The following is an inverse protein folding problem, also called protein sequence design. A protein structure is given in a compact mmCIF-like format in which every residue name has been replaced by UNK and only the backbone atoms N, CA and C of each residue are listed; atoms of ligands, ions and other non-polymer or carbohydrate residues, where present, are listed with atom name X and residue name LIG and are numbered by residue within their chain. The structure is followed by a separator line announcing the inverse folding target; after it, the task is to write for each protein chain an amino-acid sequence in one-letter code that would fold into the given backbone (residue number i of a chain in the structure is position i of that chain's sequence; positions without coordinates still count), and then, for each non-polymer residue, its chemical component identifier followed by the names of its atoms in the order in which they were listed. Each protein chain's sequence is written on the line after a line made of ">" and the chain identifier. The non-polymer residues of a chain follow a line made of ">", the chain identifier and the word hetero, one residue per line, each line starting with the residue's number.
data_IF_698467825396
#
_entry.id   IF_698467825396
#
_cell.length_a   1.000
_cell.length_b   1.000
_cell.length_c   1.000
_cell.angle_alpha   90.00
_cell.angle_beta   90.00
_cell.angle_gamma   90.00
#
_symmetry.space_group_name_H-M   'P 1'
#
loop_
_entity.id
_entity.type
_entity.pdbx_description
1 polymer ?
#
# COMPACT_ATOMS: atom_id res chain seq x y z
N UNK A 1 -6.70 24.59 -13.99
CA UNK A 1 -6.32 23.78 -13.30
C UNK A 1 -7.35 22.98 -11.55
N UNK A 2 -7.54 21.77 -11.62
CA UNK A 2 -8.11 21.38 -10.53
C UNK A 2 -8.04 20.03 -11.14
N UNK A 3 -7.14 18.85 -10.51
CA UNK A 3 -6.86 17.72 -10.85
C UNK A 3 -6.79 16.87 -9.51
N UNK A 4 -7.40 17.25 -8.26
CA UNK A 4 -7.49 16.29 -6.77
C UNK A 4 -8.93 16.74 -6.61
N UNK A 5 -9.45 15.32 -6.82
CA UNK A 5 -10.99 14.81 -6.18
C UNK A 5 -11.14 13.80 -6.41
N UNK A 6 -10.70 12.62 -6.52
CA UNK A 6 -10.92 11.58 -6.80
C UNK A 6 -10.48 10.22 -5.94
N UNK A 7 -9.63 10.55 -4.35
CA UNK A 7 -9.57 9.68 -3.60
C UNK A 7 -10.26 10.48 -2.20
N UNK A 8 -11.65 9.93 -2.44
CA UNK A 8 -12.53 9.73 -1.18
C UNK A 8 -13.95 9.24 -1.53
N UNK A 9 -13.99 8.30 -2.13
CA UNK A 9 -15.57 7.57 -2.42
C UNK A 9 -15.37 5.88 -2.31
N UNK A 10 -14.20 5.49 -1.89
CA UNK A 10 -14.29 3.62 -1.37
C UNK A 10 -13.37 3.89 -0.37
N UNK A 11 -12.60 4.25 0.52
CA UNK A 11 -12.08 3.25 1.14
C UNK A 11 -12.53 3.07 2.58
N UNK A 12 -12.99 1.28 2.57
CA UNK A 12 -13.50 1.48 3.79
C UNK A 12 -12.93 1.30 4.94
N UNK A 13 -13.76 2.42 5.91
CA UNK A 13 -13.66 2.76 7.50
C UNK A 13 -12.88 2.50 8.11
N UNK A 14 -11.83 1.00 7.95
CA UNK A 14 -11.27 0.19 8.86
C UNK A 14 -10.29 -0.18 7.24
N UNK A 15 -9.04 0.74 7.33
CA UNK A 15 -7.85 0.06 6.53
C UNK A 15 -7.21 -1.26 7.75
N UNK A 16 -7.23 -2.27 7.13
CA UNK A 16 -6.32 -3.19 7.75
C UNK A 16 -5.33 -2.68 7.16
N UNK A 17 -4.13 -3.25 7.92
CA UNK A 17 -2.78 -3.21 7.61
C UNK A 17 -2.61 -4.38 5.67
N UNK A 18 -3.22 -5.40 5.77
CA UNK A 18 -3.28 -6.36 4.96
C UNK A 18 -4.06 -5.80 3.72
N UNK A 19 -5.28 -4.95 3.94
CA UNK A 19 -6.03 -4.29 2.74
C UNK A 19 -5.54 -3.15 1.69
N UNK A 20 -4.13 -2.41 3.01
CA UNK A 20 -3.66 -1.61 2.57
C UNK A 20 -2.39 -2.27 1.64
N UNK A 21 -2.04 -3.50 1.97
CA UNK A 21 -0.60 -4.47 1.16
C UNK A 21 -1.55 -4.78 -0.26
N UNK A 22 -2.45 -5.18 -0.12
CA UNK A 22 -3.25 -5.78 -1.51
C UNK A 22 -3.58 -4.78 -2.36
N UNK A 23 -3.74 -3.13 -2.16
CA UNK A 23 -4.10 -2.11 -2.91
C UNK A 23 -2.65 -1.62 -3.56
N UNK A 24 -1.77 -1.79 -2.69
CA UNK A 24 -0.22 -1.12 -2.79
C UNK A 24 0.04 -2.15 -4.11
N UNK A 25 -0.14 -3.71 -3.93
CA UNK A 25 -0.03 -4.50 -5.01
C UNK A 25 -0.69 -4.51 -6.01
N UNK A 26 -2.00 -4.27 -5.99
CA UNK A 26 -2.84 -3.85 -7.15
C UNK A 26 -2.33 -2.41 -7.97
N UNK A 27 -1.69 -1.49 -7.62
CA UNK A 27 -1.56 -0.24 -7.45
C UNK A 27 0.11 -0.19 -8.78
N UNK A 28 0.63 -1.31 -7.91
CA UNK A 28 2.53 -1.81 -8.42
C UNK A 28 2.05 -2.37 -10.11
N UNK A 29 1.49 -3.54 -10.02
CA UNK A 29 0.78 -3.86 -11.13
C UNK A 29 0.55 -2.77 -12.46
N UNK A 30 -0.70 -2.20 -11.99
CA UNK A 30 -1.11 -1.09 -13.14
C UNK A 30 -0.09 -0.54 -13.21
N UNK A 31 1.08 0.31 -12.84
CA UNK A 31 2.13 1.19 -12.69
C UNK A 31 3.42 0.28 -13.68
N UNK A 32 3.20 -0.91 -13.54
CA UNK A 32 4.20 -1.94 -13.87
C UNK A 32 3.71 -2.13 -15.60
N UNK A 33 2.43 -2.50 -15.67
CA UNK A 33 1.83 -2.84 -17.04
C UNK A 33 1.79 -1.49 -17.76
N UNK A 34 1.91 0.09 -17.12
CA UNK A 34 1.87 1.49 -17.74
C UNK A 34 2.98 2.01 -17.88
N UNK A 35 4.24 0.98 -17.64
CA UNK A 35 5.90 1.05 -17.67
C UNK A 35 6.61 2.24 -16.33
N UNK A 36 5.65 2.33 -15.88
CA UNK A 36 6.14 3.38 -14.78
C UNK A 36 7.20 2.75 -13.22
N UNK A 37 7.94 2.20 -13.95
CA UNK A 37 8.90 1.01 -12.99
C UNK A 37 9.52 1.56 -12.09
N UNK A 38 9.69 2.86 -11.83
CA UNK A 38 10.33 3.79 -10.29
C UNK A 38 8.97 3.76 -9.25
N UNK A 39 8.26 4.11 -10.15
CA UNK A 39 6.81 3.71 -9.06
C UNK A 39 6.52 2.31 -8.69
N UNK A 40 6.42 1.54 -9.81
CA UNK A 40 6.49 0.41 -8.92
C UNK A 40 7.35 -0.12 -8.00
N UNK A 41 8.43 -0.04 -7.93
CA UNK A 41 9.54 -0.21 -6.98
C UNK A 41 9.15 0.39 -5.79
N UNK A 42 8.91 1.22 -5.70
CA UNK A 42 8.22 2.19 -4.16
C UNK A 42 7.47 1.91 -4.09
N UNK A 43 6.24 1.47 -4.68
CA UNK A 43 4.73 0.77 -4.54
C UNK A 43 5.33 -0.93 -3.59
N UNK A 44 5.97 -1.32 -4.20
CA UNK A 44 6.37 -2.51 -3.71
C UNK A 44 7.31 -2.43 -2.74
N UNK A 45 8.36 -1.73 -2.52
CA UNK A 45 8.82 -0.87 -1.13
C UNK A 45 7.83 -0.75 -0.28
N UNK A 46 6.98 0.30 -0.18
CA UNK A 46 5.78 0.14 0.69
C UNK A 46 4.66 -0.62 1.26
N UNK A 47 4.58 -1.54 0.14
CA UNK A 47 3.69 -2.90 0.66
C UNK A 47 4.78 -3.64 2.00
N UNK A 48 6.33 -3.54 1.28
CA UNK A 48 6.80 -4.69 2.04
C UNK A 48 7.36 -3.91 3.77
N UNK A 49 7.36 -2.67 3.85
CA UNK A 49 7.44 -2.23 5.45
C UNK A 49 5.92 -2.17 5.47
N UNK A 50 5.06 -2.25 5.59
CA UNK A 50 3.76 -2.44 5.44
C UNK A 50 3.98 -3.87 6.25
N UNK A 51 4.04 -4.61 6.16
CA UNK A 51 4.27 -6.13 6.12
C UNK A 51 5.10 -6.52 7.30
N UNK A 52 6.15 -6.05 7.09
CA UNK A 52 7.23 -5.88 8.19
C UNK A 52 6.93 -4.94 9.43
N UNK A 53 6.28 -4.27 9.68
CA UNK A 53 5.54 -2.98 10.22
C UNK A 53 4.50 -4.11 11.38
N UNK A 54 3.85 -4.83 10.28
CA UNK A 54 2.60 -5.55 11.38
C UNK A 54 3.41 -7.13 11.69
N UNK A 55 4.90 -7.03 11.36
CA UNK A 55 5.44 -8.82 12.01
C UNK A 55 6.71 -8.11 13.41
N UNK A 56 6.50 -6.87 13.13
CA UNK A 56 7.56 -6.39 14.30
C UNK A 56 6.40 -6.02 15.49
N UNK A 57 5.04 -5.42 15.22
CA UNK A 57 4.38 -5.07 16.17
C UNK A 57 4.20 -6.90 17.59
N UNK A 58 4.10 -7.98 16.35
CA UNK A 58 3.95 -8.99 17.35
C UNK A 58 5.13 -9.77 18.04
N UNK A 59 6.55 -8.85 17.68
CA UNK A 59 6.70 -9.51 18.54
C UNK A 59 7.52 -8.82 20.10
N UNK A 60 6.60 -8.12 20.23
CA UNK A 60 6.52 -7.01 21.43
C UNK A 60 5.65 -7.24 22.68
N UNK A 61 4.61 -8.16 22.11
CA UNK A 61 3.84 -8.48 23.14
C UNK A 61 4.00 -9.71 24.15
N UNK A 62 5.33 -9.77 23.96
CA UNK A 62 6.19 -11.11 24.72
C UNK A 62 7.18 -10.74 25.56
N UNK A 63 7.13 -9.76 26.29
CA UNK A 63 7.97 -9.23 27.15
C UNK A 63 7.48 -9.00 28.12
#
# INVERSE_FOLDING_TARGET
>A
MAFINRIDAALPTKLTPMLLCDRLLALADETDRAGFQVVTEHLMYLAFQMVDDQAGLKNNDNR
#
